data_IF_106614573843
#
_entry.id   IF_106614573843
#
_cell.length_a   1.000
_cell.length_b   1.000
_cell.length_c   1.000
_cell.angle_alpha   90.00
_cell.angle_beta   90.00
_cell.angle_gamma   90.00
#
_symmetry.space_group_name_H-M   'P 1'
#
loop_
_entity.id
_entity.type
_entity.pdbx_description
1 polymer ?
#
# COMPACT_ATOMS: atom_id res chain seq x y z
N UNK A 1 10.22 -7.61 5.72
CA UNK A 1 9.71 -8.86 6.08
C UNK A 1 8.55 -9.13 6.62
N UNK A 2 7.88 -10.33 6.48
CA UNK A 2 6.50 -10.34 6.54
C UNK A 2 6.85 -10.61 8.02
N UNK A 3 5.78 -10.63 8.47
CA UNK A 3 5.70 -11.52 10.78
C UNK A 3 6.67 -12.94 10.66
N UNK A 4 6.02 -13.69 9.49
CA UNK A 4 6.30 -15.12 10.12
C UNK A 4 7.96 -14.86 9.16
N UNK A 5 8.47 -13.79 9.17
CA UNK A 5 9.72 -13.78 8.08
C UNK A 5 9.85 -14.69 7.08
N UNK A 6 8.60 -15.29 6.21
CA UNK A 6 8.77 -16.21 5.08
C UNK A 6 9.01 -15.44 3.94
N UNK A 7 8.32 -14.02 4.10
CA UNK A 7 7.79 -13.34 2.85
C UNK A 7 8.70 -11.95 2.93
N UNK A 8 9.19 -11.57 1.93
CA UNK A 8 9.77 -10.27 1.79
C UNK A 8 8.96 -9.63 0.40
N UNK A 9 9.44 -7.96 1.14
CA UNK A 9 9.10 -7.32 -0.06
C UNK A 9 9.83 -6.24 0.03
N UNK A 10 10.27 -5.34 -1.01
CA UNK A 10 10.82 -4.32 -1.23
C UNK A 10 10.60 -3.15 -2.64
N UNK A 11 10.82 -2.07 -2.27
CA UNK A 11 10.64 -1.03 -3.28
C UNK A 11 11.95 -0.75 -4.52
N UNK A 12 11.13 -0.94 -5.63
CA UNK A 12 12.41 -0.67 -6.57
C UNK A 12 12.12 0.31 -7.65
N UNK A 13 13.22 1.28 -7.66
CA UNK A 13 12.77 2.54 -9.26
C UNK A 13 13.90 2.01 -9.80
N UNK A 14 12.93 2.16 -11.24
CA UNK A 14 13.77 1.94 -12.12
C UNK A 14 12.97 2.74 -13.61
N UNK A 15 13.53 3.53 -14.44
CA UNK A 15 12.90 4.35 -16.06
C UNK A 15 11.90 4.73 -15.43
N UNK A 16 12.35 5.96 -14.44
CA UNK A 16 11.57 6.80 -13.80
C UNK A 16 10.33 6.19 -12.69
N UNK A 17 9.84 5.48 -12.85
CA UNK A 17 8.98 4.00 -11.99
C UNK A 17 9.69 3.73 -10.85
N UNK A 18 8.71 3.49 -10.56
CA UNK A 18 8.36 2.45 -9.06
C UNK A 18 7.85 1.07 -9.68
N UNK A 19 8.18 0.26 -8.47
CA UNK A 19 7.54 -0.88 -8.50
C UNK A 19 7.95 -1.66 -6.96
N UNK A 20 7.26 -2.44 -6.89
CA UNK A 20 7.27 -3.40 -5.49
C UNK A 20 7.43 -4.78 -5.67
N UNK A 21 8.34 -5.41 -5.29
CA UNK A 21 8.99 -6.48 -5.34
C UNK A 21 8.54 -7.46 -4.86
N UNK A 22 7.69 -8.65 -4.27
CA UNK A 22 7.32 -9.66 -3.20
C UNK A 22 7.59 -10.72 -3.74
N UNK A 23 7.87 -11.68 -2.94
CA UNK A 23 8.65 -12.79 -3.38
C UNK A 23 9.32 -13.03 -4.55
N UNK A 24 10.51 -12.00 -4.46
CA UNK A 24 11.41 -12.31 -6.05
C UNK A 24 10.26 -11.91 -7.48
N UNK A 25 9.15 -11.30 -6.88
CA UNK A 25 8.29 -11.27 -8.27
C UNK A 25 8.08 -9.86 -8.12
N UNK A 26 8.02 -8.88 -9.36
CA UNK A 26 8.00 -7.44 -9.71
C UNK A 26 6.31 -7.41 -9.90
N UNK A 27 5.71 -6.46 -8.87
CA UNK A 27 4.08 -6.28 -9.05
C UNK A 27 4.43 -4.96 -10.09
N UNK A 28 3.05 -4.51 -10.62
CA UNK A 28 2.97 -3.22 -11.14
C UNK A 28 3.28 -1.62 -10.73
N UNK A 29 3.56 -1.31 -12.16
CA UNK A 29 4.54 -0.25 -11.85
C UNK A 29 3.71 1.17 -11.52
N UNK A 30 4.22 2.29 -10.80
CA UNK A 30 3.60 3.57 -10.43
C UNK A 30 4.59 4.31 -10.47
N UNK A 31 3.88 5.68 -10.89
CA UNK A 31 4.31 7.05 -11.38
C UNK A 31 5.09 7.56 -9.14
N UNK A 32 4.94 6.84 -8.00
CA UNK A 32 5.16 7.11 -6.88
C UNK A 32 4.97 6.09 -5.71
N UNK A 33 5.71 5.68 -4.81
CA UNK A 33 5.77 5.26 -3.52
C UNK A 33 5.93 5.75 -2.73
N UNK A 34 4.82 5.75 -1.76
CA UNK A 34 4.40 6.17 -0.29
C UNK A 34 5.90 5.59 0.51
N UNK A 35 6.49 6.12 1.14
CA UNK A 35 8.41 5.55 1.38
C UNK A 35 7.50 5.31 2.92
N UNK A 36 8.03 4.18 3.40
CA UNK A 36 7.81 3.58 4.63
C UNK A 36 6.49 3.09 4.97
N UNK A 37 5.39 3.09 3.63
CA UNK A 37 4.02 2.15 3.87
C UNK A 37 3.55 0.81 3.58
N UNK A 38 4.89 0.21 2.97
CA UNK A 38 4.79 -0.99 2.97
C UNK A 38 4.97 -1.95 3.86
N UNK A 39 3.48 -2.48 4.05
CA UNK A 39 3.45 -3.71 5.22
C UNK A 39 2.33 -4.49 5.19
N UNK A 40 3.21 -5.78 5.61
CA UNK A 40 2.29 -7.01 5.55
C UNK A 40 1.21 -6.99 6.47
N UNK A 41 0.07 -7.69 6.20
CA UNK A 41 -0.63 -8.29 7.31
C UNK A 41 -0.08 -9.08 8.43
N UNK A 42 -0.69 -9.18 9.30
CA UNK A 42 -0.21 -9.87 11.04
C UNK A 42 -0.55 -11.78 10.81
N UNK A 43 -0.80 -12.00 9.39
CA UNK A 43 -1.20 -13.50 9.20
C UNK A 43 0.44 -13.67 7.77
N UNK A 44 0.68 -12.63 8.00
CA UNK A 44 1.81 -12.40 6.69
C UNK A 44 1.09 -13.21 4.99
N UNK A 45 -0.15 -13.26 4.83
CA UNK A 45 -0.57 -13.21 3.60
C UNK A 45 -0.57 -12.08 2.60
N UNK A 46 -1.12 -10.75 2.98
CA UNK A 46 -1.27 -9.65 2.86
C UNK A 46 -0.27 -8.72 2.67
N UNK A 47 -0.32 -8.11 1.49
CA UNK A 47 0.92 -6.85 1.45
C UNK A 47 -0.11 -5.54 1.12
N UNK A 48 -0.29 -4.36 2.07
CA UNK A 48 -0.61 -3.34 1.38
C UNK A 48 0.60 -2.04 1.36
N UNK A 49 0.37 -0.92 0.69
CA UNK A 49 1.15 0.27 0.76
C UNK A 49 0.00 1.27 0.07
N UNK A 50 0.67 2.68 0.28
CA UNK A 50 0.47 3.23 -0.57
C UNK A 50 0.92 3.63 -2.46
N UNK A 51 0.35 3.67 -3.41
CA UNK A 51 1.44 3.73 -4.64
C UNK A 51 0.32 5.24 -5.24
N UNK A 52 1.02 5.48 -6.15
CA UNK A 52 0.36 7.24 -6.78
C UNK A 52 0.44 6.34 -8.83
N UNK A 53 -0.50 6.36 -9.32
CA UNK A 53 -0.88 6.79 -10.29
C UNK A 53 -2.04 7.41 -11.13
N UNK A 54 -1.36 8.04 -12.09
CA UNK A 54 -2.15 9.13 -12.54
C UNK A 54 -2.57 10.65 -12.00
N UNK A 55 -1.58 10.59 -11.03
CA UNK A 55 -1.65 11.72 -10.27
C UNK A 55 -2.34 11.65 -8.80
N UNK A 56 -2.72 10.71 -8.85
CA UNK A 56 -3.57 9.88 -7.44
C UNK A 56 -3.28 8.75 -6.91
N UNK A 57 -3.27 9.51 -5.55
CA UNK A 57 -2.72 8.24 -4.45
C UNK A 57 -4.09 7.02 -4.32
N UNK A 58 -3.86 6.09 -3.88
CA UNK A 58 -4.63 4.82 -3.53
C UNK A 58 -3.83 3.45 -2.92
N UNK A 59 -4.77 2.79 -1.61
CA UNK A 59 -4.21 2.15 -1.17
C UNK A 59 -4.17 1.36 -2.34
N UNK A 60 -3.03 -0.16 -2.22
CA UNK A 60 -2.92 -1.14 -3.16
C UNK A 60 -3.01 -2.49 -1.99
N UNK A 61 -4.19 -3.00 -2.10
CA UNK A 61 -3.62 -4.65 -1.39
C UNK A 61 -3.22 -5.54 -2.27
N UNK A 62 -2.46 -6.44 -2.15
CA UNK A 62 -1.99 -7.98 -3.02
C UNK A 62 -1.97 -7.26 -4.56
N UNK A 63 -2.46 -5.96 -4.96
CA UNK A 63 -2.12 -5.60 -6.35
C UNK A 63 -3.41 -4.76 -6.40
N UNK A 64 -4.64 -5.27 -5.97
CA UNK A 64 -5.43 -4.51 -6.28
C UNK A 64 -5.98 -3.17 -5.88
N UNK A 65 -5.84 -1.99 -6.72
CA UNK A 65 -6.12 -0.72 -6.34
C UNK A 65 -7.25 -0.44 -5.72
N UNK A 66 -7.46 0.25 -4.62
CA UNK A 66 -8.75 0.76 -3.96
C UNK A 66 -8.92 2.18 -4.38
N UNK A 67 -9.40 3.15 -3.64
CA UNK A 67 -10.32 4.80 -3.94
C UNK A 67 -9.00 5.52 -4.37
N UNK A 68 -9.36 6.41 -4.91
CA UNK A 68 -8.07 7.70 -5.22
C UNK A 68 -8.43 8.70 -4.34
N UNK A 69 -7.38 9.31 -4.05
CA UNK A 69 -7.06 9.98 -2.67
C UNK A 69 -6.10 11.49 -3.60
N UNK A 70 -6.23 12.81 -3.42
CA UNK A 70 -5.46 13.37 -3.44
C UNK A 70 -3.85 13.31 -2.79
N UNK A 71 -4.11 12.44 -1.57
CA UNK A 71 -2.58 12.53 -0.45
C UNK A 71 -2.40 11.62 0.21
N UNK A 72 -1.84 11.45 0.64
CA UNK A 72 -1.80 10.60 2.57
C UNK A 72 -1.22 11.78 3.65
N UNK A 73 -1.25 11.31 4.40
CA UNK A 73 0.04 12.30 5.58
C UNK A 73 1.48 11.22 5.47
N UNK A 74 2.02 12.30 5.31
CA UNK A 74 3.45 12.03 5.40
C UNK A 74 3.80 11.61 6.79
N UNK A 75 4.31 10.26 6.99
CA UNK A 75 4.64 9.82 8.29
C UNK A 75 3.53 8.87 8.75
N UNK A 76 2.42 9.13 8.41
CA UNK A 76 1.27 8.10 8.63
C UNK A 76 1.66 6.53 7.91
N UNK A 77 1.45 5.45 8.63
CA UNK A 77 1.76 3.88 8.24
C UNK A 77 0.01 3.69 7.90
N UNK A 78 0.05 2.60 6.75
CA UNK A 78 -0.99 1.74 6.79
C UNK A 78 -1.25 0.85 8.11
N UNK A 79 -1.96 0.46 8.84
CA UNK A 79 -1.98 -0.06 10.09
C UNK A 79 -3.28 -1.26 9.88
N UNK A 80 -2.60 -2.83 9.49
CA UNK A 80 -3.68 -4.02 9.66
C UNK A 80 -4.30 -4.01 11.25
N UNK A 81 -5.67 -3.21 11.02
CA UNK A 81 -6.47 -3.88 11.82
C UNK A 81 -6.83 -5.17 12.55
N UNK A 82 -6.76 -5.89 11.68
CA UNK A 82 -6.99 -7.78 10.85
C UNK A 82 -6.39 -7.99 9.80
N UNK A 83 -6.31 -9.56 9.74
CA UNK A 83 -5.70 -10.16 8.47
C UNK A 83 -6.63 -9.48 7.07
N UNK A 84 -7.97 -8.93 7.56
CA UNK A 84 -8.88 -8.44 6.40
C UNK A 84 -8.89 -6.83 6.52
N UNK A 85 -8.68 -6.21 7.25
CA UNK A 85 -9.18 -5.01 7.76
C UNK A 85 -7.70 -3.83 7.83
N UNK A 86 -7.71 -2.99 7.41
CA UNK A 86 -6.21 -1.89 7.64
C UNK A 86 -7.13 -0.76 7.39
N UNK A 87 -6.23 0.47 8.16
CA UNK A 87 -6.57 1.94 8.33
C UNK A 87 -5.36 2.41 7.83
N UNK A 88 -5.83 4.12 7.02
CA UNK A 88 -4.64 4.39 7.16
C UNK A 88 -5.24 6.20 7.09
N UNK A 89 -4.39 7.27 7.18
CA UNK A 89 -5.01 8.22 6.83
C UNK A 89 -4.64 9.19 5.47
N UNK A 90 -5.56 9.57 5.05
CA UNK A 90 -5.66 10.15 3.67
C UNK A 90 -5.87 11.97 3.27
N UNK A 91 -6.05 12.17 2.40
CA UNK A 91 -6.20 13.74 1.62
C UNK A 91 -7.05 13.39 0.72
N UNK A 92 -8.72 13.87 1.03
CA UNK A 92 -9.41 14.21 -0.38
C UNK A 92 -9.71 15.62 0.22
N UNK A 93 -9.83 16.03 -1.08
CA UNK A 93 -10.92 17.82 -1.57
C UNK A 93 -10.37 18.47 -0.30
N UNK A 94 -9.14 18.36 0.03
CA UNK A 94 -8.47 19.19 1.29
C UNK A 94 -9.11 19.04 2.47
N UNK A 95 -9.71 18.03 2.78
CA UNK A 95 -9.53 17.19 4.01
C UNK A 95 -9.17 16.14 4.39
N UNK A 96 -8.71 16.00 5.81
CA UNK A 96 -8.19 14.58 6.23
C UNK A 96 -9.60 13.57 6.55
N UNK A 97 -9.22 12.50 6.23
CA UNK A 97 -9.98 11.20 6.65
C UNK A 97 -9.18 10.05 7.06
N UNK A 98 -9.70 9.22 7.98
CA UNK A 98 -9.42 7.81 8.17
C UNK A 98 -10.14 7.23 6.78
N UNK A 99 -9.36 6.58 6.26
CA UNK A 99 -9.40 5.56 5.71
C UNK A 99 -9.84 4.14 5.81
N UNK A 100 -11.13 3.34 5.86
CA UNK A 100 -11.25 2.02 6.26
C UNK A 100 -11.15 1.17 5.33
N UNK A 101 -10.05 0.18 5.13
CA UNK A 101 -10.36 -0.69 4.15
C UNK A 101 -10.44 -1.99 4.60
N UNK A 102 -11.64 -3.01 3.72
CA UNK A 102 -11.93 -4.31 4.04
C UNK A 102 -11.14 -5.36 3.14
N UNK A 103 -10.74 -5.74 3.02
CA UNK A 103 -10.22 -7.31 2.07
C UNK A 103 -11.07 -8.41 1.90
N UNK A 104 -11.97 -8.35 1.44
CA UNK A 104 -13.10 -9.20 0.62
C UNK A 104 -12.26 -10.60 0.24
N UNK A 105 -13.03 -11.33 0.31
CA UNK A 105 -11.87 -12.66 -0.91
C UNK A 105 -12.59 -13.12 -1.84
N UNK A 106 -12.24 -13.03 -3.29
CA UNK A 106 -12.90 -13.68 -3.94
C UNK A 106 -13.45 -15.10 -4.21
#
# INVERSE_FOLDING_TARGET
FSPDSRRLAYEAQGGGKWRVVADGVERKEYDGIGGDTLVFSPDSRRLARWARRGGRWRVVVDGAEGREYDGFVRGSKLVFDSSRSLHALARRSGEFLRVEVEIVEE
#
